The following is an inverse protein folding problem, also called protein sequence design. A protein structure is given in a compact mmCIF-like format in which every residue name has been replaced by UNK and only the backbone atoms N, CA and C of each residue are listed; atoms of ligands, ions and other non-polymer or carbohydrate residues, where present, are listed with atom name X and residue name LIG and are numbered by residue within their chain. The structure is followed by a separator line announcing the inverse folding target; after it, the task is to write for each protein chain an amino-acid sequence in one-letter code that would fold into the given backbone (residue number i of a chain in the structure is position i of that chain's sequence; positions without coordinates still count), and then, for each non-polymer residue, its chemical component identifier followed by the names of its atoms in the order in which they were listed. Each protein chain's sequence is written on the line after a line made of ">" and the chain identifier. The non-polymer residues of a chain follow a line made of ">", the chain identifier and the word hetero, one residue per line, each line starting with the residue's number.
data_IF_454040858338
#
_entry.id   IF_454040858338
#
_cell.length_a   1.000
_cell.length_b   1.000
_cell.length_c   1.000
_cell.angle_alpha   90.00
_cell.angle_beta   90.00
_cell.angle_gamma   90.00
#
_symmetry.space_group_name_H-M   'P 1'
#
loop_
_entity.id
_entity.type
_entity.pdbx_description
1 polymer ?
#
# COMPACT_ATOMS: atom_id res chain seq x y z
N UNK A 1 22.66 -5.55 -16.14
CA UNK A 1 23.14 -4.60 -14.98
C UNK A 1 21.68 -3.92 -15.06
N UNK A 2 20.77 -3.22 -15.82
CA UNK A 2 20.21 -2.84 -16.55
C UNK A 2 18.65 -3.23 -15.58
N UNK A 3 18.64 -4.30 -15.97
CA UNK A 3 16.88 -4.77 -15.21
C UNK A 3 16.86 -5.07 -13.30
N UNK A 4 18.10 -5.08 -12.73
CA UNK A 4 17.92 -4.76 -11.27
C UNK A 4 17.70 -3.43 -10.90
N UNK A 5 18.86 -2.69 -11.63
CA UNK A 5 18.34 -0.89 -11.48
C UNK A 5 17.22 -0.84 -11.50
N UNK A 6 16.53 -1.52 -12.66
CA UNK A 6 15.11 -0.54 -12.88
C UNK A 6 14.54 -1.41 -11.62
N UNK A 7 14.60 -2.66 -11.56
CA UNK A 7 13.44 -3.15 -10.00
C UNK A 7 13.52 -2.56 -8.94
N UNK A 8 15.25 -2.11 -8.60
CA UNK A 8 15.44 -1.62 -7.47
C UNK A 8 14.87 0.19 -7.51
N UNK A 9 14.77 1.02 -8.26
CA UNK A 9 13.91 2.09 -8.86
C UNK A 9 12.88 1.96 -7.99
N UNK A 10 11.91 1.02 -8.87
CA UNK A 10 10.75 0.64 -8.65
C UNK A 10 10.06 0.30 -7.31
N UNK A 11 11.35 -0.50 -6.57
CA UNK A 11 10.97 -0.92 -4.99
C UNK A 11 11.15 0.53 -4.52
N UNK A 12 12.13 0.89 -4.63
CA UNK A 12 12.30 2.60 -3.85
C UNK A 12 10.95 3.52 -3.86
N UNK A 13 10.52 3.34 -5.19
CA UNK A 13 9.25 3.96 -5.23
C UNK A 13 8.22 3.77 -4.73
N UNK A 14 7.94 2.27 -4.36
CA UNK A 14 6.49 1.77 -3.76
C UNK A 14 6.63 1.63 -2.14
N UNK A 15 8.52 1.90 -1.76
CA UNK A 15 8.85 2.00 -0.03
C UNK A 15 8.34 3.71 -0.15
N UNK A 16 9.09 4.44 -0.95
CA UNK A 16 8.35 6.09 -0.62
C UNK A 16 6.85 6.20 -0.61
N UNK A 17 6.33 5.62 -1.49
CA UNK A 17 4.90 5.69 -1.05
C UNK A 17 3.92 4.99 -0.01
N UNK A 18 4.89 3.47 0.68
CA UNK A 18 4.56 3.13 1.16
C UNK A 18 4.83 4.19 2.94
N UNK A 19 5.99 5.16 2.81
CA UNK A 19 6.30 5.68 4.05
C UNK A 19 5.39 6.76 4.19
N UNK A 20 4.87 7.42 2.64
CA UNK A 20 3.42 8.39 2.47
C UNK A 20 2.55 8.32 3.26
N UNK A 21 1.84 6.46 3.35
CA UNK A 21 0.73 6.55 3.28
C UNK A 21 0.98 5.97 5.15
N UNK A 22 2.29 5.70 5.71
CA UNK A 22 2.32 5.86 6.90
C UNK A 22 2.07 7.17 7.55
N UNK A 23 2.83 7.83 6.72
CA UNK A 23 2.94 9.89 7.19
C UNK A 23 1.19 10.17 7.57
N UNK A 24 0.40 9.83 6.37
CA UNK A 24 -0.71 10.42 6.08
C UNK A 24 -1.59 9.95 7.61
N UNK A 25 -1.79 9.05 7.50
CA UNK A 25 -2.44 8.13 8.30
C UNK A 25 -2.21 8.46 9.64
N UNK A 26 -0.98 9.41 10.44
CA UNK A 26 -0.28 9.85 11.13
C UNK A 26 -0.61 10.98 11.66
N UNK A 27 -0.36 11.99 10.56
CA UNK A 27 -0.75 13.26 10.75
C UNK A 27 -0.84 13.75 9.32
N UNK A 28 -1.68 15.31 9.24
CA UNK A 28 -1.84 16.18 7.98
C UNK A 28 -1.15 17.04 7.61
N UNK A 29 0.12 17.13 8.53
CA UNK A 29 1.03 18.06 8.62
C UNK A 29 2.19 18.13 6.78
N UNK A 30 2.19 16.94 6.30
CA UNK A 30 2.95 16.94 4.87
C UNK A 30 2.26 16.82 3.83
N UNK A 31 0.94 16.36 4.08
CA UNK A 31 0.19 15.86 2.76
C UNK A 31 -1.62 15.86 3.29
N UNK A 32 -2.00 16.89 3.48
CA UNK A 32 -3.01 17.25 4.20
C UNK A 32 -3.96 16.54 3.15
N UNK A 33 -4.56 16.67 2.01
CA UNK A 33 -5.24 16.51 1.21
C UNK A 33 -5.04 15.05 0.84
N UNK A 34 -4.31 14.19 1.13
CA UNK A 34 -4.16 12.66 0.84
C UNK A 34 -4.58 12.30 2.20
N UNK A 35 -4.22 12.84 3.28
CA UNK A 35 -4.63 12.65 4.84
C UNK A 35 -6.08 12.57 4.97
N UNK A 36 -6.73 13.85 4.21
CA UNK A 36 -7.87 14.06 4.62
C UNK A 36 -8.69 12.96 3.75
N UNK A 37 -8.34 12.30 2.51
CA UNK A 37 -8.89 11.19 1.64
C UNK A 37 -8.81 10.15 2.31
N UNK A 38 -7.74 9.67 2.82
CA UNK A 38 -7.36 8.16 3.60
C UNK A 38 -8.75 8.18 4.91
N UNK A 39 -9.03 9.13 5.20
CA UNK A 39 -9.38 9.72 6.76
C UNK A 39 -10.98 9.57 5.78
N UNK A 40 -11.10 10.00 5.22
CA UNK A 40 -12.88 9.47 4.54
C UNK A 40 -13.20 8.38 3.91
N UNK A 41 -11.93 7.65 3.25
CA UNK A 41 -11.90 6.10 2.71
C UNK A 41 -12.30 5.32 3.98
N UNK A 42 -11.80 5.43 4.82
CA UNK A 42 -11.02 4.63 5.63
C UNK A 42 -12.47 3.44 6.47
N UNK A 43 -13.44 4.37 7.03
CA UNK A 43 -15.18 3.71 7.38
C UNK A 43 -15.83 2.99 5.86
N UNK A 44 -15.45 3.36 4.74
CA UNK A 44 -15.87 2.58 3.56
C UNK A 44 -15.42 1.43 3.15
N UNK A 45 -13.71 1.56 3.12
CA UNK A 45 -13.12 0.41 3.24
C UNK A 45 -13.01 -0.55 4.85
N UNK A 46 -13.11 -0.33 5.77
CA UNK A 46 -13.88 -1.30 6.87
C UNK A 46 -14.93 -1.63 6.67
N UNK A 47 -15.97 -1.45 6.53
CA UNK A 47 -16.97 -1.46 5.96
C UNK A 47 -17.37 -2.70 4.84
N UNK A 48 -16.26 -2.69 3.71
CA UNK A 48 -16.17 -3.16 2.77
C UNK A 48 -15.38 -4.78 3.08
N UNK A 49 -13.97 -4.64 3.17
CA UNK A 49 -13.48 -5.82 3.70
C UNK A 49 -13.39 -5.84 4.50
N UNK A 50 -13.28 -5.23 5.58
CA UNK A 50 -12.89 -5.58 7.49
C UNK A 50 -13.79 -5.55 8.34
N UNK A 51 -15.48 -5.64 7.86
CA UNK A 51 -16.77 -5.75 8.54
C UNK A 51 -16.48 -6.90 9.55
N UNK A 52 -16.18 -8.16 8.84
CA UNK A 52 -15.79 -9.20 10.08
C UNK A 52 -14.99 -9.24 10.98
N UNK A 53 -14.33 -8.33 10.99
CA UNK A 53 -13.16 -8.43 12.56
C UNK A 53 -13.71 -7.74 13.34
N UNK A 54 -14.71 -6.58 13.10
CA UNK A 54 -15.37 -5.94 14.32
C UNK A 54 -14.71 -4.80 14.83
N UNK A 55 -13.04 -4.36 14.51
CA UNK A 55 -12.64 -3.38 14.67
C UNK A 55 -13.07 -2.16 14.24
N UNK A 56 -13.00 -1.01 15.40
CA UNK A 56 -12.92 0.16 15.20
C UNK A 56 -12.26 0.68 13.64
N UNK A 57 -12.63 1.73 13.12
CA UNK A 57 -11.73 2.22 12.11
C UNK A 57 -10.42 3.25 12.56
N UNK A 58 -10.20 3.49 13.83
CA UNK A 58 -9.06 3.98 14.80
C UNK A 58 -7.90 2.84 14.92
N UNK A 59 -8.59 1.42 15.03
CA UNK A 59 -7.71 0.29 15.03
C UNK A 59 -7.40 -0.23 13.74
N UNK A 60 -8.13 0.40 12.65
CA UNK A 60 -7.78 -0.31 11.01
C UNK A 60 -6.94 0.77 11.07
N UNK A 61 -6.65 1.79 10.88
CA UNK A 61 -5.71 2.67 10.72
C UNK A 61 -4.27 2.40 11.41
N UNK A 62 -4.29 2.11 12.55
CA UNK A 62 -3.01 1.08 12.92
C UNK A 62 -2.95 0.16 12.70
N UNK A 63 -3.71 -0.52 12.19
CA UNK A 63 -3.49 -2.01 10.91
C UNK A 63 -2.71 -1.61 9.69
N UNK A 64 -2.91 -0.45 8.93
CA UNK A 64 -2.74 0.09 7.87
C UNK A 64 -1.43 0.75 8.26
N UNK A 65 -1.50 1.03 9.33
CA UNK A 65 0.15 1.65 9.61
C UNK A 65 1.20 0.65 9.40
N UNK A 66 0.58 -0.68 10.07
CA UNK A 66 1.79 -1.35 10.81
C UNK A 66 1.92 -2.17 9.59
N UNK A 67 1.08 -2.31 8.39
CA UNK A 67 0.89 -3.17 7.12
C UNK A 67 2.43 -2.16 6.34
N UNK A 68 2.02 -0.81 6.36
CA UNK A 68 2.99 0.02 5.22
C UNK A 68 4.27 0.28 5.97
N UNK A 69 4.69 0.40 7.14
CA UNK A 69 5.90 -0.18 7.87
C UNK A 69 6.49 -1.20 7.24
N UNK A 70 5.77 -2.63 7.54
CA UNK A 70 5.95 -3.84 7.13
C UNK A 70 7.02 -4.06 5.87
N UNK A 71 5.97 -3.23 4.81
CA UNK A 71 6.18 -3.04 3.40
C UNK A 71 7.33 -2.39 3.62
N UNK A 72 7.82 -1.06 4.64
CA UNK A 72 8.75 0.00 4.38
C UNK A 72 10.37 -1.08 4.70
N UNK A 73 9.79 -2.16 5.34
CA UNK A 73 11.25 -2.83 6.26
C UNK A 73 11.67 -3.88 5.09
N UNK A 74 10.81 -4.38 4.46
CA UNK A 74 11.01 -5.43 3.69
C UNK A 74 11.66 -4.67 2.57
N UNK A 75 11.38 -3.62 2.07
CA UNK A 75 11.85 -2.99 0.86
C UNK A 75 12.77 -2.41 0.93
N UNK A 76 13.43 -1.84 2.20
CA UNK A 76 14.54 -1.68 2.84
C UNK A 76 16.01 -2.61 2.19
N UNK A 77 15.20 -3.66 2.74
CA UNK A 77 16.74 -5.00 2.84
C UNK A 77 16.70 -5.41 1.36
N UNK A 78 17.66 -5.10 1.00
CA UNK A 78 17.83 -5.86 -0.19
C UNK A 78 17.66 -7.61 -0.74
N UNK A 79 17.82 -8.25 1.13
CA UNK A 79 18.07 -9.58 1.24
C UNK A 79 16.26 -10.12 1.19
N UNK A 80 15.42 -9.47 1.48
CA UNK A 80 13.84 -9.44 1.81
C UNK A 80 12.77 -8.82 1.23
N UNK A 81 13.67 -7.86 -0.13
CA UNK A 81 13.02 -7.05 -1.34
C UNK A 81 12.07 -8.12 -2.26
N UNK A 82 12.50 -9.10 -2.49
CA UNK A 82 11.49 -9.79 -3.29
C UNK A 82 10.63 -10.04 -2.58
N UNK A 83 10.69 -11.34 -0.96
CA UNK A 83 9.48 -10.87 -0.45
C UNK A 83 8.52 -10.01 -0.51
N UNK A 84 9.09 -8.57 -0.08
CA UNK A 84 8.86 -7.70 0.37
C UNK A 84 7.66 -7.44 -1.07
N UNK A 85 8.45 -7.19 -2.06
CA UNK A 85 7.09 -7.22 -3.72
C UNK A 85 5.90 -8.11 -3.68
N UNK A 86 6.39 -9.37 -3.23
CA UNK A 86 5.15 -9.99 -3.51
C UNK A 86 3.88 -9.84 -2.45
N UNK A 87 4.48 -9.77 -1.60
CA UNK A 87 3.48 -9.10 0.30
C UNK A 87 2.98 -8.11 -0.71
N UNK A 88 3.70 -6.54 -0.69
CA UNK A 88 2.48 -5.94 -1.05
C UNK A 88 2.04 -5.72 -2.79
N UNK A 89 2.18 -6.71 -3.17
CA UNK A 89 1.35 -7.29 -4.38
C UNK A 89 -0.40 -7.87 -3.79
N UNK A 90 0.59 -8.63 -2.95
CA UNK A 90 -0.82 -9.41 -2.33
C UNK A 90 -1.49 -8.35 -1.62
N UNK A 91 -1.17 -7.50 -0.92
CA UNK A 91 -2.17 -6.29 -0.13
C UNK A 91 -2.69 -5.16 -1.16
N UNK A 92 -1.98 -5.36 -2.56
CA UNK A 92 -2.66 -4.38 -3.09
C UNK A 92 -3.71 -5.15 -3.85
N UNK A 93 -3.73 -6.29 -3.99
CA UNK A 93 -5.23 -7.35 -4.21
C UNK A 93 -5.99 -7.22 -3.64
N UNK A 94 -5.80 -7.28 -1.97
CA UNK A 94 -6.89 -6.83 -1.22
C UNK A 94 -7.62 -5.13 -1.41
N UNK A 95 -6.89 -4.52 -1.55
CA UNK A 95 -7.15 -2.98 -2.03
C UNK A 95 -7.71 -3.07 -3.13
N UNK A 96 -7.43 -3.67 -4.31
CA UNK A 96 -8.06 -3.67 -5.69
C UNK A 96 -9.41 -4.62 -5.11
N UNK A 97 -9.66 -5.46 -4.52
CA UNK A 97 -11.11 -6.14 -4.32
C UNK A 97 -12.05 -5.20 -3.77
N UNK A 98 -11.49 -4.12 -2.76
CA UNK A 98 -12.26 -3.23 -1.92
C UNK A 98 -12.66 -2.72 -2.85
N UNK A 99 -11.83 -1.87 -3.80
CA UNK A 99 -12.40 -0.75 -4.85
C UNK A 99 -13.57 -1.50 -5.68
N UNK A 100 -13.04 -2.64 -6.19
CA UNK A 100 -14.24 -3.41 -6.74
C UNK A 100 -15.70 -3.23 -6.28
N UNK A 101 -15.32 -4.05 -4.34
CA UNK A 101 -16.82 -3.83 -3.70
C UNK A 101 -17.48 -2.23 -3.47
N UNK A 102 -16.75 -1.86 -3.45
CA UNK A 102 -17.11 0.10 -3.17
C UNK A 102 -17.41 0.42 -4.80
N UNK A 103 -17.69 -0.02 -5.67
CA UNK A 103 -18.20 0.98 -7.04
C UNK A 103 -16.62 2.05 -7.12
N UNK A 104 -15.30 2.00 -6.62
CA UNK A 104 -14.84 3.11 -7.32
C UNK A 104 -13.69 2.49 -8.40
N UNK A 105 -13.39 3.62 -8.75
CA UNK A 105 -11.96 3.87 -9.58
C UNK A 105 -10.74 2.35 -9.55
N UNK A 106 -10.66 1.54 -9.93
CA UNK A 106 -9.39 0.48 -9.91
C UNK A 106 -8.29 0.95 -10.34
N UNK A 107 -8.59 2.14 -11.02
CA UNK A 107 -7.10 2.44 -11.50
C UNK A 107 -5.89 2.62 -10.67
N UNK A 108 -6.06 3.25 -9.43
CA UNK A 108 -5.16 3.52 -8.40
C UNK A 108 -4.35 2.13 -7.99
N UNK A 109 -5.25 1.43 -7.83
CA UNK A 109 -4.76 -0.41 -7.70
C UNK A 109 -3.97 -0.95 -8.96
N UNK A 110 -4.19 -0.43 -10.25
CA UNK A 110 -3.76 -1.28 -11.33
C UNK A 110 -2.56 -0.84 -11.26
N UNK A 111 -2.88 0.89 -11.14
CA UNK A 111 -1.16 1.43 -11.44
C UNK A 111 -0.25 0.70 -10.27
N UNK A 112 -0.37 0.60 -9.20
CA UNK A 112 0.48 0.21 -7.99
C UNK A 112 0.86 -1.57 -8.51
N UNK A 113 -0.24 -1.99 -8.69
CA UNK A 113 -0.04 -3.54 -9.05
C UNK A 113 1.00 -4.09 -10.63
N UNK A 114 0.53 -2.72 -11.29
CA UNK A 114 1.17 -2.80 -12.67
C UNK A 114 2.99 -2.43 -12.20
N UNK A 115 3.56 -1.61 -11.49
CA UNK A 115 4.57 -1.37 -11.21
C UNK A 115 5.09 -2.43 -10.16
N UNK A 116 4.47 -2.88 -8.98
CA UNK A 116 5.13 -3.70 -8.67
C UNK A 116 5.30 -5.09 -9.01
N UNK A 117 4.33 -5.77 -10.18
CA UNK A 117 4.76 -6.26 -11.05
C UNK A 117 5.59 -6.26 -12.01
N UNK A 118 6.31 -5.34 -12.74
CA UNK A 118 7.15 -5.20 -13.12
C UNK A 118 8.59 -4.51 -12.53
N UNK A 119 8.22 -4.75 -11.25
CA UNK A 119 9.54 -4.40 -10.21
C UNK A 119 9.80 -6.04 -9.96
N UNK A 120 8.93 -7.20 -9.96
CA UNK A 120 9.13 -8.50 -9.74
C UNK A 120 9.85 -9.08 -11.42
N UNK A 121 9.03 -8.59 -12.29
CA UNK A 121 9.76 -9.60 -13.65
C UNK A 121 11.19 -9.00 -13.95
N UNK A 122 11.27 -7.89 -13.55
CA UNK A 122 12.98 -7.25 -13.68
C UNK A 122 14.05 -7.34 -13.19
N UNK A 123 13.47 -8.20 -11.63
CA UNK A 123 14.37 -8.55 -10.98
C UNK A 123 15.57 -9.92 -11.84
#
# INVERSE_FOLDING_TARGET
>A
MSSLLLSDVLSYGIFGFSALCVQAHLTSKFTPSFSRNLEEKLPLHNKAVFWWLGISDSALRYVFVSINIAVCVLLWSPELRSFGLKFTLGLLGVGFYSDMKLGESPIPHLLLVSTVGAAILVR
#
